data_IF_176169731921
#
_entry.id   IF_176169731921
#
_cell.length_a   1.000
_cell.length_b   1.000
_cell.length_c   1.000
_cell.angle_alpha   90.00
_cell.angle_beta   90.00
_cell.angle_gamma   90.00
#
_symmetry.space_group_name_H-M   'P 1'
#
loop_
_entity.id
_entity.type
_entity.pdbx_description
1 polymer ?
#
# COMPACT_ATOMS: atom_id res chain seq x y z
N UNK A 1 -16.46 16.59 -11.93
CA UNK A 1 -15.60 16.52 -10.83
C UNK A 1 -14.09 16.24 -10.08
N UNK A 2 -13.95 14.95 -10.38
CA UNK A 2 -12.49 14.40 -10.32
C UNK A 2 -11.44 15.55 -10.73
N UNK A 3 -11.60 16.04 -12.02
CA UNK A 3 -10.43 17.29 -12.49
C UNK A 3 -10.58 18.41 -11.46
N UNK A 4 -12.07 18.86 -10.83
CA UNK A 4 -11.69 19.77 -9.64
C UNK A 4 -11.07 18.97 -8.62
N UNK A 5 -11.05 18.45 -7.78
CA UNK A 5 -10.84 17.83 -6.52
C UNK A 5 -8.82 18.05 -6.81
N UNK A 6 -8.75 17.35 -7.90
CA UNK A 6 -6.85 16.75 -8.08
C UNK A 6 -6.63 18.66 -8.66
N UNK A 7 -7.16 19.32 -9.58
CA UNK A 7 -6.16 20.95 -9.07
C UNK A 7 -6.35 21.76 -7.85
N UNK A 8 -7.32 21.48 -7.03
CA UNK A 8 -7.42 22.56 -5.73
C UNK A 8 -6.49 21.64 -5.20
N UNK A 9 -6.07 20.78 -4.97
CA UNK A 9 -5.46 19.53 -4.19
C UNK A 9 -3.94 19.90 -4.79
N UNK A 10 -3.20 20.01 -6.27
CA UNK A 10 -2.38 20.20 -6.39
C UNK A 10 -1.69 21.76 -6.12
N UNK A 11 -2.81 22.51 -5.78
CA UNK A 11 -2.64 24.07 -5.70
C UNK A 11 -2.25 24.35 -4.29
N UNK A 12 -1.55 23.60 -3.34
CA UNK A 12 -1.01 23.54 -1.84
C UNK A 12 -1.42 24.75 -1.11
N UNK A 13 -0.65 25.86 -1.71
CA UNK A 13 -0.34 27.53 -1.67
C UNK A 13 -1.64 27.94 -1.26
N UNK A 14 -2.85 27.67 -2.14
CA UNK A 14 -4.24 28.17 -2.02
C UNK A 14 -5.08 27.72 -0.97
N UNK A 15 -4.67 26.31 -0.09
CA UNK A 15 -5.38 25.91 0.90
C UNK A 15 -5.03 26.45 2.17
N UNK A 16 -3.39 27.06 1.63
CA UNK A 16 -2.85 27.69 3.34
C UNK A 16 -2.29 26.48 3.91
N UNK A 17 -2.15 25.45 3.67
CA UNK A 17 -1.84 24.21 4.59
C UNK A 17 -0.36 24.27 4.27
N UNK A 18 0.31 25.17 4.42
CA UNK A 18 2.01 25.36 4.11
C UNK A 18 2.71 26.06 5.22
N UNK A 19 1.92 27.39 6.56
CA UNK A 19 2.20 27.48 7.31
C UNK A 19 1.86 27.57 8.69
N UNK A 20 2.82 26.41 9.11
CA UNK A 20 2.53 26.12 10.56
C UNK A 20 4.29 25.33 10.90
N UNK A 21 4.94 26.29 11.58
CA UNK A 21 6.03 25.88 12.35
C UNK A 21 7.31 26.62 12.23
N UNK A 22 7.02 27.28 13.23
CA UNK A 22 8.48 28.91 13.78
C UNK A 22 9.63 28.00 14.58
N UNK A 23 9.80 26.49 14.30
CA UNK A 23 11.18 26.44 14.97
C UNK A 23 11.06 24.81 14.40
N UNK A 24 12.23 24.86 13.49
CA UNK A 24 12.68 23.70 13.22
C UNK A 24 12.85 22.59 11.39
N UNK A 25 12.10 23.78 10.43
CA UNK A 25 12.09 23.45 9.65
C UNK A 25 10.96 23.59 8.49
N UNK A 26 11.16 24.09 7.41
CA UNK A 26 9.57 23.91 6.59
C UNK A 26 8.96 22.48 6.25
N UNK A 27 8.38 22.15 6.76
CA UNK A 27 7.55 20.55 6.35
C UNK A 27 6.15 21.22 5.73
N UNK A 28 6.14 20.30 4.75
CA UNK A 28 5.23 20.72 3.65
C UNK A 28 4.12 19.82 4.15
N UNK A 29 2.87 20.34 3.88
CA UNK A 29 1.72 19.19 4.18
C UNK A 29 1.50 18.29 3.07
N UNK A 30 1.48 16.89 3.35
CA UNK A 30 1.63 15.47 2.71
C UNK A 30 0.24 15.52 2.40
N UNK A 31 -0.93 16.11 3.28
CA UNK A 31 -1.85 15.55 3.13
C UNK A 31 -2.78 15.85 1.96
N UNK A 32 -2.34 17.26 1.70
CA UNK A 32 -2.94 17.53 -0.11
C UNK A 32 -2.84 16.43 -1.09
N UNK A 33 -1.30 16.05 -1.27
CA UNK A 33 -0.88 14.83 -2.24
C UNK A 33 -1.04 13.78 -2.03
N UNK A 34 -1.08 13.38 -0.19
CA UNK A 34 -1.88 11.90 -0.17
C UNK A 34 -3.45 11.77 -0.67
N UNK A 35 -4.12 12.94 -0.92
CA UNK A 35 -5.49 12.62 -1.09
C UNK A 35 -5.73 13.13 -2.34
N UNK A 36 -4.67 13.35 -3.28
CA UNK A 36 -4.63 13.93 -4.85
C UNK A 36 -4.19 12.53 -5.13
N UNK A 37 -3.18 11.91 -4.64
CA UNK A 37 -2.82 10.14 -5.21
C UNK A 37 -4.00 9.39 -4.92
N UNK A 38 -4.25 9.35 -3.66
CA UNK A 38 -5.15 8.25 -3.11
C UNK A 38 -6.52 8.55 -3.90
N UNK A 39 -7.29 9.51 -4.68
CA UNK A 39 -8.29 10.00 -5.60
C UNK A 39 -7.74 9.47 -6.75
N UNK A 40 -6.17 9.89 -7.53
CA UNK A 40 -6.06 9.42 -8.41
C UNK A 40 -5.89 7.98 -8.99
N UNK A 41 -5.24 7.19 -7.95
CA UNK A 41 -4.82 6.05 -7.95
C UNK A 41 -6.68 4.81 -7.63
N UNK A 42 -7.60 5.69 -6.82
CA UNK A 42 -8.54 5.41 -6.68
C UNK A 42 -9.77 4.79 -7.46
N UNK A 43 -9.70 5.92 -8.74
CA UNK A 43 -10.55 6.44 -9.19
C UNK A 43 -9.98 5.18 -10.52
N UNK A 44 -8.54 4.66 -10.80
CA UNK A 44 -8.46 3.48 -11.74
C UNK A 44 -8.80 2.21 -11.41
N UNK A 45 -9.95 2.16 -9.50
CA UNK A 45 -10.58 0.63 -9.57
C UNK A 45 -11.41 1.03 -9.09
N UNK A 46 -12.44 2.04 -9.65
CA UNK A 46 -13.69 2.53 -9.43
C UNK A 46 -13.88 2.85 -7.63
N UNK A 47 -13.12 3.15 -6.88
CA UNK A 47 -13.48 3.22 -5.64
C UNK A 47 -14.47 4.78 -5.53
N UNK A 48 -14.42 4.93 -4.38
CA UNK A 48 -15.23 5.79 -3.94
C UNK A 48 -14.16 7.40 -2.59
N UNK A 49 -13.35 7.16 -3.17
CA UNK A 49 -12.42 7.83 -2.29
C UNK A 49 -12.92 9.73 -2.79
N UNK A 50 -13.29 10.01 -3.90
CA UNK A 50 -13.06 10.77 -4.52
C UNK A 50 -15.07 11.21 -4.01
N UNK A 51 -15.70 10.46 -3.82
CA UNK A 51 -17.13 11.11 -3.56
C UNK A 51 -17.16 10.96 -1.86
N UNK A 52 -16.09 10.80 -1.16
CA UNK A 52 -15.30 10.90 0.38
C UNK A 52 -14.86 12.31 0.58
N UNK A 53 -14.01 12.47 -0.83
CA UNK A 53 -13.36 13.92 -0.07
C UNK A 53 -13.93 14.99 -0.53
N UNK A 54 -15.43 15.13 -1.48
CA UNK A 54 -16.14 15.97 -1.55
C UNK A 54 -17.07 16.43 -0.32
N UNK A 55 -17.61 14.57 0.37
CA UNK A 55 -18.52 14.63 1.75
C UNK A 55 -17.62 15.45 2.71
N UNK A 56 -16.45 15.08 3.16
CA UNK A 56 -15.69 15.48 4.37
C UNK A 56 -15.31 17.01 3.97
N UNK A 57 -15.35 17.60 2.42
CA UNK A 57 -15.21 18.82 2.95
C UNK A 57 -16.55 20.17 2.70
N UNK A 58 -17.01 19.19 2.80
CA UNK A 58 -18.50 19.92 2.48
C UNK A 58 -18.93 19.76 3.88
N UNK A 59 -18.35 19.00 4.84
CA UNK A 59 -18.52 18.87 5.93
C UNK A 59 -17.95 20.33 6.74
N UNK A 60 -16.64 20.80 6.55
CA UNK A 60 -16.03 21.45 6.81
C UNK A 60 -16.79 23.12 7.10
N UNK A 61 -17.76 23.40 6.22
CA UNK A 61 -18.15 24.65 6.76
C UNK A 61 -19.94 24.21 5.34
N UNK A 62 -20.71 25.22 5.96
CA UNK A 62 -22.05 24.88 5.31
C UNK A 62 -22.05 25.56 3.85
N UNK A 63 -21.19 26.53 3.36
CA UNK A 63 -21.67 27.70 2.29
C UNK A 63 -20.42 26.76 1.20
N UNK A 64 -19.29 25.78 1.89
CA UNK A 64 -18.40 24.74 1.48
C UNK A 64 -19.49 23.63 0.59
N UNK A 65 -20.04 23.32 1.40
CA UNK A 65 -21.25 22.21 0.72
C UNK A 65 -22.55 23.08 -0.59
N UNK A 66 -22.80 24.30 -0.74
CA UNK A 66 -23.31 24.76 -1.44
C UNK A 66 -22.21 25.15 -2.73
N UNK A 67 -20.80 25.58 -2.23
CA UNK A 67 -20.41 25.74 -3.39
C UNK A 67 -19.62 24.78 -3.90
N UNK A 68 -19.65 23.82 -3.81
CA UNK A 68 -19.50 22.36 -3.87
C UNK A 68 -21.03 21.81 -4.93
N UNK A 69 -21.68 21.85 -4.76
CA UNK A 69 -23.06 21.62 -5.85
C UNK A 69 -23.29 22.59 -6.81
N UNK A 70 -22.66 23.59 -6.57
CA UNK A 70 -22.56 24.73 -7.47
C UNK A 70 -21.45 24.62 -8.35
N UNK A 71 -20.14 23.51 -8.22
CA UNK A 71 -19.18 23.48 -9.06
C UNK A 71 -19.58 22.21 -9.63
N UNK A 72 -20.15 21.45 -9.38
CA UNK A 72 -20.60 20.31 -9.86
C UNK A 72 -21.54 20.78 -11.10
N UNK A 73 -21.86 21.70 -11.42
CA UNK A 73 -22.52 22.22 -12.60
C UNK A 73 -21.68 23.18 -13.56
N UNK A 74 -20.16 23.48 -12.88
CA UNK A 74 -19.33 24.12 -14.20
C UNK A 74 -18.13 23.26 -14.60
N UNK A 75 -17.97 23.02 -15.77
CA UNK A 75 -16.77 22.11 -16.44
C UNK A 75 -15.58 22.77 -15.71
N UNK A 76 -14.51 21.76 -15.98
CA UNK A 76 -13.31 22.16 -15.34
C UNK A 76 -12.56 23.21 -16.55
N UNK A 77 -11.88 23.85 -16.06
CA UNK A 77 -11.65 25.20 -16.49
C UNK A 77 -10.11 25.46 -16.35
N UNK A 78 -9.94 25.80 -14.74
CA UNK A 78 -8.14 25.36 -14.26
C UNK A 78 -8.47 25.41 -12.61
N UNK A 79 -7.50 25.16 -11.78
CA UNK A 79 -7.33 24.93 -10.59
C UNK A 79 -7.98 26.01 -9.52
N UNK A 80 -7.08 27.30 -10.53
CA UNK A 80 -7.02 28.32 -10.04
C UNK A 80 -8.85 28.54 -10.05
N UNK A 81 -9.59 28.67 -11.28
CA UNK A 81 -10.96 28.64 -11.36
C UNK A 81 -11.83 27.74 -9.99
N UNK A 82 -11.75 26.60 -10.11
CA UNK A 82 -12.44 25.68 -9.29
C UNK A 82 -12.23 25.91 -7.99
N UNK A 83 -11.01 26.79 -7.13
CA UNK A 83 -10.66 27.05 -6.24
C UNK A 83 -11.43 28.43 -5.92
N UNK A 84 -11.79 29.28 -7.00
CA UNK A 84 -11.93 30.78 -6.43
C UNK A 84 -13.93 30.24 -6.37
N UNK A 85 -14.53 29.42 -7.24
CA UNK A 85 -16.03 28.50 -6.90
C UNK A 85 -16.14 28.17 -6.06
N UNK A 86 -15.02 26.74 -5.42
CA UNK A 86 -15.22 26.40 -4.08
C UNK A 86 -15.25 27.38 -3.18
N UNK A 87 -14.40 28.33 -2.86
CA UNK A 87 -14.04 29.17 -1.72
C UNK A 87 -14.37 30.42 -2.00
N UNK A 88 -15.97 30.85 -2.60
CA UNK A 88 -16.73 32.13 -2.96
C UNK A 88 -17.21 32.00 -1.63
N UNK A 89 -16.68 34.26 -1.54
CA UNK A 89 -17.50 34.16 -0.34
C UNK A 89 -16.89 33.55 1.36
N UNK A 90 -15.46 33.25 1.11
CA UNK A 90 -15.11 32.31 2.48
C UNK A 90 -13.80 33.15 2.37
N UNK A 91 -13.13 32.91 3.46
CA UNK A 91 -11.38 33.20 3.33
C UNK A 91 -11.41 31.81 3.88
N UNK A 92 -10.56 31.19 3.06
CA UNK A 92 -9.73 29.52 3.33
C UNK A 92 -9.20 29.76 4.66
N UNK A 93 -8.68 30.31 5.25
CA UNK A 93 -8.14 30.74 6.96
C UNK A 93 -9.09 30.35 7.56
N UNK A 94 -10.46 30.82 7.36
CA UNK A 94 -11.33 30.36 8.49
C UNK A 94 -12.04 29.20 8.58
N UNK A 95 -11.90 28.65 7.33
CA UNK A 95 -11.96 27.35 7.24
C UNK A 95 -11.81 25.82 8.07
N UNK A 96 -12.51 25.43 8.71
CA UNK A 96 -12.22 24.23 9.29
C UNK A 96 -12.14 22.61 8.89
N UNK A 97 -11.09 22.68 8.17
CA UNK A 97 -10.16 21.93 7.51
C UNK A 97 -10.18 20.36 8.30
N UNK A 98 -10.52 19.94 9.51
CA UNK A 98 -10.49 18.79 10.26
C UNK A 98 -11.24 17.90 9.91
N UNK A 99 -12.45 17.44 9.26
CA UNK A 99 -13.00 16.56 8.56
C UNK A 99 -11.91 15.70 7.51
N UNK A 100 -10.95 16.65 6.82
CA UNK A 100 -10.61 16.34 5.89
C UNK A 100 -9.27 15.84 6.10
N UNK A 101 -9.02 16.42 6.80
CA UNK A 101 -7.72 16.14 7.90
C UNK A 101 -8.05 14.76 8.14
N UNK A 102 -8.66 14.51 9.23
CA UNK A 102 -9.39 12.85 9.69
C UNK A 102 -9.26 12.16 8.35
N UNK A 103 -9.67 12.26 7.80
CA UNK A 103 -10.03 11.47 6.32
C UNK A 103 -8.71 11.07 6.11
N UNK A 104 -7.77 12.14 5.65
CA UNK A 104 -6.44 11.54 5.30
C UNK A 104 -5.74 10.90 6.39
N UNK A 105 -5.70 11.27 7.45
CA UNK A 105 -5.01 10.44 8.84
C UNK A 105 -5.31 8.83 8.36
N UNK A 106 -7.09 8.78 8.09
CA UNK A 106 -7.64 7.17 9.09
C UNK A 106 -7.03 6.87 7.09
N UNK A 107 -7.24 7.32 6.01
CA UNK A 107 -5.84 6.68 4.85
C UNK A 107 -4.71 5.59 5.29
N UNK A 108 -4.15 7.28 5.80
CA UNK A 108 -2.46 7.18 6.14
C UNK A 108 -2.42 5.91 7.13
N UNK A 109 -3.05 5.96 8.01
CA UNK A 109 -2.93 4.41 9.21
C UNK A 109 -3.63 3.38 8.29
N UNK A 110 -4.38 3.34 8.21
CA UNK A 110 -5.26 2.04 7.82
C UNK A 110 -4.69 1.52 6.32
N UNK A 111 -4.79 2.53 5.66
CA UNK A 111 -3.41 2.00 4.11
C UNK A 111 -2.11 1.90 4.53
N UNK A 112 -1.55 3.31 4.45
CA UNK A 112 0.17 3.23 4.71
C UNK A 112 1.10 2.41 5.57
N UNK A 113 0.63 2.60 6.85
CA UNK A 113 1.06 1.44 7.83
C UNK A 113 0.98 0.39 7.96
N UNK A 114 -0.85 0.23 7.18
CA UNK A 114 -0.75 -1.52 7.34
C UNK A 114 0.17 -1.98 6.15
N UNK A 115 0.05 -1.58 4.96
CA UNK A 115 0.93 -1.86 3.97
C UNK A 115 2.34 -1.80 3.72
N UNK A 116 2.95 -1.23 5.07
CA UNK A 116 4.07 -1.05 5.08
C UNK A 116 4.06 -2.25 6.32
N UNK A 117 3.93 -2.39 6.61
CA UNK A 117 3.80 -3.16 7.93
C UNK A 117 3.61 -4.96 7.93
N UNK A 118 5.13 -5.41 7.26
CA UNK A 118 5.19 -6.51 6.46
C UNK A 118 4.69 -7.64 7.93
N UNK A 119 5.13 -7.26 8.83
CA UNK A 119 5.36 -8.12 10.15
C UNK A 119 4.28 -8.34 10.67
N UNK A 120 3.13 -7.63 10.79
CA UNK A 120 2.33 -8.09 11.72
C UNK A 120 2.40 -7.82 13.23
N UNK A 121 1.66 -7.84 13.68
CA UNK A 121 2.01 -9.09 15.44
C UNK A 121 2.41 -10.28 15.98
N UNK A 122 3.85 -10.39 16.10
CA UNK A 122 4.51 -11.31 15.74
C UNK A 122 3.83 -12.31 16.87
N UNK A 123 2.54 -13.43 15.76
CA UNK A 123 2.15 -14.15 17.13
C UNK A 123 2.16 -15.41 15.96
N UNK A 124 2.94 -16.42 17.02
CA UNK A 124 3.22 -18.00 16.74
C UNK A 124 4.86 -18.53 16.48
N UNK A 125 4.43 -19.44 17.09
CA UNK A 125 5.99 -20.16 16.70
C UNK A 125 6.37 -20.66 15.44
N UNK A 126 7.49 -20.00 14.40
CA UNK A 126 7.40 -21.16 13.07
C UNK A 126 7.39 -22.14 13.27
N UNK A 127 6.33 -22.89 12.19
CA UNK A 127 6.54 -24.26 12.12
C UNK A 127 8.06 -25.17 11.90
N UNK A 128 8.05 -25.48 12.35
CA UNK A 128 9.52 -25.99 12.21
C UNK A 128 10.61 -27.08 11.44
N UNK A 129 9.66 -26.82 10.62
CA UNK A 129 9.75 -27.91 8.58
C UNK A 129 11.01 -27.11 8.46
N UNK A 130 11.79 -28.10 7.35
CA UNK A 130 12.39 -27.42 6.68
C UNK A 130 12.34 -27.60 5.40
N UNK A 131 12.07 -26.34 4.96
CA UNK A 131 12.57 -26.11 3.24
C UNK A 131 12.30 -27.40 2.64
N UNK A 132 13.26 -28.17 3.08
CA UNK A 132 13.95 -29.45 1.96
C UNK A 132 12.77 -30.72 2.50
N UNK A 133 12.15 -30.63 3.70
CA UNK A 133 11.54 -31.88 4.03
C UNK A 133 10.29 -31.69 2.99
N UNK A 134 9.74 -30.32 2.62
CA UNK A 134 8.54 -29.97 2.65
C UNK A 134 8.53 -30.11 1.08
N UNK A 135 9.68 -29.50 0.53
CA UNK A 135 9.79 -29.15 -0.97
C UNK A 135 9.43 -30.69 -1.90
N UNK A 136 9.72 -31.54 -1.29
CA UNK A 136 9.80 -33.11 -1.90
C UNK A 136 7.89 -33.75 -1.95
N UNK A 137 7.47 -33.28 -1.11
CA UNK A 137 6.12 -33.42 -0.87
C UNK A 137 5.52 -33.52 -2.19
N UNK A 138 3.88 -34.34 -2.51
CA UNK A 138 3.07 -34.19 -3.45
C UNK A 138 2.48 -32.99 -3.35
N UNK A 139 2.12 -32.12 -4.22
CA UNK A 139 1.10 -30.64 -4.57
C UNK A 139 0.02 -31.47 -3.32
N UNK A 140 -0.83 -32.52 -4.19
CA UNK A 140 -2.21 -32.73 -3.29
C UNK A 140 -1.85 -32.93 -1.78
N UNK A 141 -1.30 -33.47 -1.22
CA UNK A 141 -0.73 -33.92 0.25
C UNK A 141 -0.62 -32.27 0.62
N UNK A 142 0.37 -31.67 0.32
CA UNK A 142 0.61 -30.41 0.80
C UNK A 142 -0.88 -29.48 0.59
N UNK A 143 -1.65 -29.69 -0.58
CA UNK A 143 -3.01 -29.04 -0.13
C UNK A 143 -3.95 -29.12 0.31
N UNK A 144 -3.44 -30.75 0.98
CA UNK A 144 -4.66 -31.58 1.43
C UNK A 144 -4.26 -31.14 2.78
N UNK A 145 -3.33 -31.24 3.30
CA UNK A 145 -3.11 -30.33 4.54
C UNK A 145 -3.61 -29.29 5.13
N UNK A 146 -3.52 -28.31 3.98
CA UNK A 146 -3.73 -26.78 3.97
C UNK A 146 -5.50 -26.93 4.00
N UNK A 147 -6.32 -27.79 3.40
CA UNK A 147 -7.73 -27.80 3.49
C UNK A 147 -8.49 -28.38 5.32
N UNK A 148 -7.12 -29.80 5.63
CA UNK A 148 -7.59 -30.88 6.66
C UNK A 148 -7.06 -29.31 8.26
N UNK A 149 -6.44 -28.08 8.14
CA UNK A 149 -5.93 -27.38 8.89
C UNK A 149 -6.84 -26.12 9.11
N UNK A 150 -8.03 -26.22 8.24
CA UNK A 150 -8.93 -25.20 7.81
C UNK A 150 -8.59 -23.43 7.46
N UNK A 151 -7.61 -24.39 6.35
CA UNK A 151 -6.83 -23.57 5.84
C UNK A 151 -5.53 -22.50 5.69
N UNK A 152 -5.16 -21.59 5.28
CA UNK A 152 -3.67 -20.92 5.02
C UNK A 152 -3.58 -20.61 7.07
N UNK A 153 -4.53 -19.99 7.90
CA UNK A 153 -4.47 -19.55 8.72
C UNK A 153 -3.36 -18.98 9.63
N UNK A 154 -2.63 -19.13 10.96
CA UNK A 154 -1.48 -17.96 11.26
C UNK A 154 -0.42 -18.82 10.78
N UNK A 155 0.40 -17.96 10.05
CA UNK A 155 1.31 -18.56 9.39
C UNK A 155 2.24 -19.78 9.24
N UNK A 156 1.61 -20.53 7.70
CA UNK A 156 2.51 -21.60 7.35
C UNK A 156 3.35 -21.54 6.03
N UNK A 157 3.74 -20.62 6.71
CA UNK A 157 4.85 -19.74 5.91
C UNK A 157 5.72 -20.93 4.71
N UNK A 158 6.06 -22.06 5.75
CA UNK A 158 7.02 -22.70 4.75
C UNK A 158 6.18 -23.87 3.62
N UNK A 159 4.69 -24.48 4.02
CA UNK A 159 3.92 -25.08 2.90
C UNK A 159 4.05 -23.77 1.97
N UNK A 160 3.59 -22.67 1.98
CA UNK A 160 3.39 -21.30 1.15
C UNK A 160 4.57 -21.13 0.45
N UNK A 161 5.82 -21.69 0.68
CA UNK A 161 7.15 -21.20 0.29
C UNK A 161 7.09 -22.57 -1.14
N UNK A 162 7.28 -23.82 -0.17
CA UNK A 162 6.88 -25.20 -1.08
C UNK A 162 5.94 -25.11 -2.28
N UNK A 163 4.98 -24.59 -1.94
CA UNK A 163 3.47 -24.42 -3.30
C UNK A 163 4.12 -23.10 -3.88
N UNK A 164 4.61 -22.13 -3.79
CA UNK A 164 5.20 -21.07 -4.38
C UNK A 164 6.33 -21.73 -5.19
N UNK A 165 7.46 -22.34 -4.66
CA UNK A 165 8.32 -22.98 -5.56
C UNK A 165 7.86 -24.08 -6.79
N UNK A 166 6.90 -24.71 -6.28
CA UNK A 166 6.25 -25.65 -7.18
C UNK A 166 5.13 -24.80 -8.06
N UNK A 167 4.77 -23.48 -8.18
CA UNK A 167 4.21 -22.84 -8.89
C UNK A 167 5.65 -22.06 -10.26
N UNK A 168 6.37 -22.02 -9.37
CA UNK A 168 7.20 -20.88 -10.34
C UNK A 168 8.43 -21.11 -10.21
N UNK A 169 9.25 -22.23 -9.87
CA UNK A 169 10.03 -22.72 -10.03
C UNK A 169 11.43 -22.34 -8.60
N UNK A 170 12.44 -23.11 -8.89
CA UNK A 170 13.55 -23.02 -8.23
C UNK A 170 14.54 -21.60 -8.06
N UNK A 171 14.47 -20.73 -8.88
CA UNK A 171 14.90 -19.65 -8.99
C UNK A 171 13.94 -18.08 -8.41
N UNK A 172 14.81 -17.01 -7.96
CA UNK A 172 14.07 -16.24 -7.81
C UNK A 172 13.91 -15.28 -9.47
N UNK A 173 12.39 -14.87 -9.65
CA UNK A 173 12.25 -14.31 -10.73
C UNK A 173 12.68 -12.81 -11.47
N UNK A 174 12.68 -12.33 -10.20
CA UNK A 174 13.65 -11.10 -10.35
C UNK A 174 14.41 -10.68 -10.76
N UNK A 175 15.64 -12.08 -10.28
CA UNK A 175 17.13 -11.74 -10.22
C UNK A 175 17.79 -13.05 -10.55
N UNK A 176 17.10 -13.90 -11.19
CA UNK A 176 17.77 -15.42 -11.54
C UNK A 176 18.35 -15.97 -10.51
N UNK A 177 18.13 -15.51 -9.29
CA UNK A 177 19.70 -16.37 -8.73
C UNK A 177 18.61 -17.77 -8.60
N UNK A 178 19.23 -18.69 -8.26
CA UNK A 178 19.16 -20.39 -7.74
C UNK A 178 18.70 -20.31 -6.34
N UNK A 179 17.94 -20.72 -5.90
CA UNK A 179 17.48 -20.37 -3.96
C UNK A 179 17.82 -21.78 -3.61
N UNK A 180 18.29 -21.05 -2.00
CA UNK A 180 18.34 -22.81 -1.46
C UNK A 180 17.08 -23.17 -0.81
N UNK A 181 17.34 -24.42 -0.70
CA UNK A 181 18.50 -25.63 -0.94
C UNK A 181 18.40 -25.82 -2.22
N UNK A 182 17.77 -25.92 -3.20
CA UNK A 182 18.15 -26.53 -4.46
C UNK A 182 19.41 -26.30 -5.05
N UNK A 183 20.12 -24.93 -4.65
CA UNK A 183 21.51 -24.61 -5.00
C UNK A 183 22.30 -24.58 -3.89
N UNK A 184 22.94 -24.94 -3.29
CA UNK A 184 24.59 -24.56 -2.32
C UNK A 184 24.78 -23.20 -1.96
N UNK A 185 25.15 -23.19 -3.22
CA UNK A 185 25.38 -21.98 -3.42
C UNK A 185 24.90 -20.56 -4.20
N UNK A 186 23.03 -20.64 -4.41
CA UNK A 186 22.18 -20.18 -4.39
C UNK A 186 21.85 -19.03 -2.98
N UNK A 187 21.15 -18.91 -3.01
CA UNK A 187 20.50 -17.49 -2.68
C UNK A 187 19.40 -17.20 -1.26
N UNK A 188 19.09 -17.24 -0.20
CA UNK A 188 18.68 -17.11 0.80
C UNK A 188 16.70 -17.24 0.30
N UNK A 189 15.54 -18.11 0.66
CA UNK A 189 14.38 -17.65 -0.07
C UNK A 189 13.75 -16.99 1.54
N UNK A 190 13.03 -15.68 0.44
CA UNK A 190 11.71 -14.75 1.45
C UNK A 190 10.83 -15.18 0.74
N UNK A 191 9.83 -15.57 1.79
CA UNK A 191 8.26 -15.27 1.43
C UNK A 191 7.28 -14.10 1.59
N UNK A 192 7.53 -13.28 0.39
CA UNK A 192 6.94 -12.19 0.47
C UNK A 192 5.35 -12.16 0.21
N UNK A 193 4.75 -11.81 1.04
CA UNK A 193 3.00 -11.51 0.35
C UNK A 193 3.11 -10.14 -0.06
N UNK A 194 1.73 -10.15 -1.31
CA UNK A 194 1.57 -9.15 -2.06
C UNK A 194 1.05 -8.24 -1.22
N UNK A 195 -0.47 -8.64 -0.22
CA UNK A 195 -0.90 -7.83 0.41
C UNK A 195 -0.49 -8.33 1.89
N UNK A 196 0.46 -7.51 2.66
CA UNK A 196 0.77 -7.75 4.12
C UNK A 196 -0.07 -8.27 4.98
N UNK A 197 -0.27 -9.41 5.89
CA UNK A 197 -0.79 -9.82 6.96
C UNK A 197 -1.28 -9.15 7.93
N UNK A 198 -0.52 -7.83 7.81
CA UNK A 198 -0.76 -6.99 8.73
C UNK A 198 -2.45 -6.73 8.94
N UNK A 199 -3.44 -6.59 6.98
CA UNK A 199 -4.13 -6.12 7.05
C UNK A 199 -5.09 -7.05 7.85
N UNK A 200 -4.98 -7.92 8.18
CA UNK A 200 -5.56 -9.71 8.76
C UNK A 200 -6.53 -9.16 9.85
N UNK A 201 -7.88 -9.27 9.68
CA UNK A 201 -8.31 -8.77 11.01
C UNK A 201 -8.77 -7.56 11.37
N UNK A 202 -8.22 -6.41 10.66
CA UNK A 202 -8.44 -5.08 10.80
C UNK A 202 -10.24 -4.66 10.10
N UNK A 203 -11.01 -4.12 10.76
CA UNK A 203 -12.03 -3.63 9.72
C UNK A 203 -11.77 -2.39 9.33
N UNK A 204 -11.40 -1.57 10.36
CA UNK A 204 -11.14 -0.29 9.73
C UNK A 204 -10.38 -0.25 8.05
N UNK A 205 -8.93 -0.79 8.37
CA UNK A 205 -8.29 -1.50 7.62
C UNK A 205 -8.55 -1.80 6.10
N UNK A 206 -9.83 -2.89 5.96
CA UNK A 206 -10.86 -3.10 4.97
C UNK A 206 -11.72 -2.57 4.95
N UNK A 207 -12.64 -1.69 5.40
CA UNK A 207 -12.95 -0.37 4.93
C UNK A 207 -12.33 0.57 4.60
N UNK A 208 -10.76 1.00 4.87
CA UNK A 208 -11.16 1.95 3.57
C UNK A 208 -9.78 1.79 2.30
N UNK A 209 -9.80 -0.39 2.50
CA UNK A 209 -9.39 -0.53 0.98
C UNK A 209 -10.83 -0.66 0.19
N UNK A 210 -12.20 -1.13 1.11
CA UNK A 210 -13.29 -0.88 0.17
C UNK A 210 -13.42 0.56 -0.62
N UNK A 211 -13.21 1.77 0.34
CA UNK A 211 -13.14 2.86 -0.34
C UNK A 211 -12.17 2.87 -1.19
N UNK A 212 -11.18 2.68 -1.10
CA UNK A 212 -10.35 2.51 -2.24
C UNK A 212 -10.25 2.01 -3.45
N UNK A 213 -10.40 0.80 -3.72
CA UNK A 213 -10.78 -0.20 -4.46
C UNK A 213 -11.77 -1.23 -4.73
N UNK A 214 -13.33 -0.82 -3.94
CA UNK A 214 -14.20 -1.36 -4.27
C UNK A 214 -14.36 -2.61 -3.15
N UNK A 215 -15.34 -3.07 -3.15
CA UNK A 215 -15.74 -4.10 -2.31
C UNK A 215 -15.34 -5.74 -2.79
N UNK A 216 -15.26 -5.40 -4.25
CA UNK A 216 -14.94 -6.95 -4.84
C UNK A 216 -13.26 -7.29 -4.13
N UNK A 217 -12.44 -6.06 -4.66
CA UNK A 217 -11.22 -5.95 -3.92
C UNK A 217 -10.97 -6.50 -2.32
N UNK A 218 -11.46 -6.08 -1.77
CA UNK A 218 -11.75 -6.49 -0.20
C UNK A 218 -12.60 -8.06 -0.42
N UNK A 219 -13.16 -8.62 -0.86
CA UNK A 219 -13.91 -10.71 -0.89
C UNK A 219 -12.17 -11.02 -1.25
N UNK A 220 -11.79 -10.28 -2.23
CA UNK A 220 -10.20 -11.04 -2.47
C UNK A 220 -9.43 -10.85 -1.71
N UNK A 221 -9.11 -9.59 -1.14
CA UNK A 221 -7.83 -9.46 -0.30
C UNK A 221 -8.63 -10.72 1.43
N UNK A 222 -9.83 -10.47 1.46
CA UNK A 222 -10.34 -11.82 2.91
C UNK A 222 -9.71 -12.94 1.97
N UNK A 223 -10.51 -13.00 1.59
CA UNK A 223 -10.55 -14.80 0.92
C UNK A 223 -8.98 -15.18 0.51
N UNK A 224 -8.27 -14.47 0.29
CA UNK A 224 -6.79 -14.57 -0.13
C UNK A 224 -6.08 -14.14 0.59
N UNK A 225 -6.04 -14.00 1.61
CA UNK A 225 -4.73 -13.16 2.75
C UNK A 225 -3.43 -14.02 2.76
N UNK A 226 -3.88 -15.33 3.30
CA UNK A 226 -2.71 -15.93 3.91
C UNK A 226 -3.07 -17.65 2.33
N UNK A 227 -3.26 -17.23 0.93
CA UNK A 227 -3.33 -18.04 -0.51
C UNK A 227 -1.96 -18.20 -0.95
N UNK A 228 -1.90 -19.06 -1.81
CA UNK A 228 -0.77 -19.13 -2.63
C UNK A 228 -0.84 -17.84 -3.72
N UNK A 229 -1.91 -17.59 -3.96
CA UNK A 229 -2.13 -16.20 -4.78
C UNK A 229 -1.94 -14.52 -4.14
N UNK A 230 -1.72 -14.46 -2.84
CA UNK A 230 -1.10 -13.86 -2.54
C UNK A 230 0.43 -13.49 -2.14
N UNK A 231 1.29 -14.85 -2.89
CA UNK A 231 2.42 -14.72 -2.32
C UNK A 231 3.34 -15.01 -3.42
N UNK A 232 4.39 -14.76 -3.28
CA UNK A 232 5.92 -15.07 -4.04
C UNK A 232 7.23 -15.08 -3.33
N UNK A 233 7.81 -16.46 -4.14
CA UNK A 233 9.67 -16.38 -3.20
C UNK A 233 10.10 -15.40 -4.32
N UNK A 234 11.10 -14.60 -3.02
CA UNK A 234 11.84 -13.86 -3.61
C UNK A 234 13.75 -13.95 -2.78
N UNK A 235 14.68 -13.58 -3.69
CA UNK A 235 15.69 -13.17 -2.67
C UNK A 235 15.76 -12.18 -1.82
N UNK A 236 16.44 -11.97 -0.82
CA UNK A 236 16.36 -10.88 0.53
C UNK A 236 16.60 -9.25 -0.20
N UNK A 237 17.44 -9.20 -0.45
CA UNK A 237 17.12 -7.26 -0.98
C UNK A 237 15.99 -7.34 -2.08
N UNK A 238 15.88 -8.07 -3.21
CA UNK A 238 14.50 -7.59 -3.98
C UNK A 238 13.18 -7.82 -3.08
N UNK A 239 12.96 -8.51 -1.52
CA UNK A 239 12.06 -8.58 -0.80
C UNK A 239 11.92 -7.29 -0.06
N UNK A 240 13.25 -6.86 0.36
CA UNK A 240 13.53 -5.57 1.25
C UNK A 240 12.93 -4.53 0.54
N UNK A 241 13.79 -4.52 -0.91
CA UNK A 241 13.07 -3.40 -2.29
C UNK A 241 11.71 -3.51 -2.21
N UNK A 242 11.19 -4.29 -1.92
CA UNK A 242 9.40 -4.93 -2.24
C UNK A 242 8.86 -3.89 -1.27
N UNK A 243 9.19 -4.57 0.63
CA UNK A 243 8.94 -3.69 1.76
C UNK A 243 8.92 -2.38 1.46
N UNK A 244 10.29 -1.86 1.03
CA UNK A 244 10.30 -0.56 1.16
C UNK A 244 8.88 0.20 -0.14
N UNK A 245 8.15 -0.33 -1.06
CA UNK A 245 7.40 -0.25 -1.62
C UNK A 245 8.45 0.62 -2.86
N UNK A 246 9.48 0.09 -3.28
CA UNK A 246 11.04 0.36 -4.19
C UNK A 246 9.98 0.38 -6.00
N UNK A 247 8.87 -0.53 -5.52
CA UNK A 247 8.95 -1.84 -7.01
C UNK A 247 7.00 -2.29 -6.46
N UNK A 248 6.53 -2.31 -7.73
CA UNK A 248 5.51 -3.51 -8.05
C UNK A 248 5.43 -4.04 -8.95
N UNK A 249 3.88 -4.58 -9.23
CA UNK A 249 3.43 -5.70 -10.02
C UNK A 249 2.31 -5.32 -10.93
N UNK A 250 2.16 -4.84 -11.86
CA UNK A 250 1.16 -4.73 -12.29
C UNK A 250 0.68 -5.99 -13.53
N UNK A 251 -0.50 -6.39 -12.94
CA UNK A 251 -0.97 -7.23 -14.06
C UNK A 251 -2.07 -7.04 -14.85
N UNK A 252 -2.07 -7.56 -16.37
CA UNK A 252 -2.87 -7.06 -17.52
C UNK A 252 -3.04 -8.85 -18.08
N UNK A 253 -4.56 -8.38 -18.31
CA UNK A 253 -5.70 -9.53 -18.84
C UNK A 253 -5.43 -9.26 -20.70
N UNK A 254 -4.47 -9.99 -21.13
CA UNK A 254 -4.17 -10.32 -22.85
C UNK A 254 -4.38 -11.54 -23.01
N UNK A 255 -5.82 -11.90 -24.36
CA UNK A 255 -5.55 -12.74 -24.86
C UNK A 255 -6.75 -14.07 -24.10
N UNK A 256 -6.83 -13.53 -23.03
CA UNK A 256 -7.97 -14.73 -21.80
C UNK A 256 -6.68 -15.18 -20.98
N UNK A 257 -5.62 -14.44 -20.91
CA UNK A 257 -4.26 -14.74 -19.99
C UNK A 257 -3.75 -13.90 -19.30
N UNK A 258 -3.33 -13.79 -18.30
CA UNK A 258 -2.61 -12.68 -16.92
C UNK A 258 -1.66 -12.76 -16.90
N UNK A 259 -0.82 -11.13 -17.74
CA UNK A 259 0.69 -11.20 -17.66
C UNK A 259 0.56 -9.89 -16.67
N UNK A 260 1.91 -10.66 -16.05
CA UNK A 260 2.48 -9.68 -15.03
C UNK A 260 3.80 -8.65 -15.33
N UNK A 261 4.34 -7.79 -15.06
CA UNK A 261 5.26 -6.42 -15.60
C UNK A 261 5.55 -6.00 -14.09
N UNK A 262 6.95 -5.94 -14.40
CA UNK A 262 7.66 -5.50 -12.83
C UNK A 262 7.49 -4.10 -13.58
N UNK A 263 7.08 -3.07 -11.97
CA UNK A 263 6.95 -1.82 -11.98
C UNK A 263 7.95 -1.10 -10.91
N UNK A 264 8.71 -0.28 -11.81
CA UNK A 264 9.42 0.92 -10.52
C UNK A 264 8.49 1.60 -10.17
N UNK A 265 8.61 2.42 -8.90
CA UNK A 265 7.88 3.53 -8.56
C UNK A 265 9.00 4.77 -8.49
N UNK A 266 9.12 5.26 -8.91
CA UNK A 266 9.35 6.88 -8.91
C UNK A 266 9.95 7.35 -7.33
N UNK A 267 11.28 7.58 -7.19
CA UNK A 267 11.30 7.88 -6.12
C UNK A 267 12.07 9.16 -5.92
N UNK A 268 12.36 10.05 -5.35
CA UNK A 268 12.33 11.55 -5.44
C UNK A 268 14.35 11.48 -5.96
N UNK A 269 14.75 10.54 -5.65
CA UNK A 269 16.30 10.35 -5.16
C UNK A 269 16.39 9.13 -6.61
N UNK A 270 17.10 9.46 -7.70
CA UNK A 270 17.09 8.90 -8.59
C UNK A 270 18.74 7.95 -8.35
N UNK A 271 18.36 7.25 -7.31
CA UNK A 271 19.12 6.24 -6.88
C UNK A 271 18.59 4.73 -7.36
N UNK A 272 19.70 4.01 -8.32
CA UNK A 272 19.86 2.97 -8.62
C UNK A 272 18.66 2.28 -8.90
N UNK A 273 17.77 1.74 -9.60
CA UNK A 273 16.87 0.76 -9.20
C UNK A 273 17.28 -0.61 -8.25
N UNK A 274 16.41 -1.40 -7.76
CA UNK A 274 16.97 -2.29 -6.41
C UNK A 274 18.10 -3.04 -6.75
N UNK A 275 19.67 -2.78 -6.27
CA UNK A 275 20.09 -3.30 -7.30
C UNK A 275 21.15 -4.86 -7.51
N UNK A 276 19.94 -5.68 -7.44
CA UNK A 276 20.15 -7.25 -7.77
C UNK A 276 18.87 -7.64 -8.31
N UNK A 277 17.93 -6.59 -8.95
CA UNK A 277 16.74 -7.01 -9.78
C UNK A 277 17.18 -6.85 -11.10
N UNK A 278 16.91 -7.98 -12.01
CA UNK A 278 17.78 -7.56 -13.19
C UNK A 278 16.44 -6.96 -14.34
N UNK A 279 15.64 -7.21 -13.59
CA UNK A 279 14.38 -6.34 -14.78
C UNK A 279 14.39 -5.26 -14.76
N UNK A 280 13.92 -4.36 -15.65
CA UNK A 280 14.00 -3.30 -16.19
C UNK A 280 12.13 -2.86 -16.11
N UNK A 281 11.86 -1.69 -15.94
CA UNK A 281 10.51 -1.13 -15.69
C UNK A 281 9.42 -1.57 -17.08
N UNK A 282 8.81 -2.17 -17.02
CA UNK A 282 7.72 -2.93 -17.96
C UNK A 282 8.06 -4.33 -18.73
N UNK A 283 9.01 -5.01 -18.19
CA UNK A 283 9.37 -6.21 -18.29
C UNK A 283 8.38 -7.50 -17.92
N UNK A 284 8.24 -8.33 -18.25
CA UNK A 284 7.28 -9.67 -17.90
C UNK A 284 7.97 -10.38 -16.88
N UNK A 285 7.07 -10.37 -15.31
CA UNK A 285 7.42 -11.31 -14.97
C UNK A 285 7.29 -13.05 -14.81
N UNK A 286 8.10 -13.84 -15.40
CA UNK A 286 7.38 -14.85 -15.90
C UNK A 286 6.89 -15.95 -14.70
N UNK A 287 5.71 -15.83 -14.11
CA UNK A 287 5.51 -16.70 -12.97
C UNK A 287 4.61 -18.13 -13.63
N UNK A 288 4.68 -19.28 -12.70
CA UNK A 288 3.99 -20.55 -13.22
C UNK A 288 4.84 -21.15 -14.39
N UNK A 289 6.25 -20.90 -14.25
CA UNK A 289 7.53 -21.93 -14.60
C UNK A 289 7.66 -22.76 -13.94
N UNK A 290 7.56 -23.27 -12.68
CA UNK A 290 7.28 -24.33 -11.84
C UNK A 290 6.77 -25.77 -12.41
N UNK A 291 7.12 -26.68 -11.73
CA UNK A 291 6.96 -28.04 -12.24
C UNK A 291 5.04 -28.14 -12.35
N UNK A 292 4.41 -27.36 -11.83
CA UNK A 292 3.12 -27.66 -10.55
C UNK A 292 2.39 -26.24 -11.54
N UNK A 293 3.06 -25.06 -12.21
CA UNK A 293 2.18 -23.63 -12.25
C UNK A 293 0.98 -24.16 -13.27
N UNK A 294 0.97 -24.84 -13.84
CA UNK A 294 -0.39 -24.71 -14.07
C UNK A 294 -1.82 -25.28 -13.36
N UNK A 295 -1.45 -25.76 -12.23
CA UNK A 295 -2.11 -26.29 -11.28
C UNK A 295 -2.47 -25.47 -10.27
N UNK A 296 -1.33 -24.56 -9.74
CA UNK A 296 -1.31 -23.46 -8.61
C UNK A 296 -1.75 -22.38 -9.03
N UNK A 297 -1.93 -22.40 -10.65
CA UNK A 297 -2.23 -21.04 -10.95
C UNK A 297 -0.82 -20.14 -11.55
N UNK A 298 -1.03 -19.40 -13.30
CA UNK A 298 0.28 -19.27 -13.60
C UNK A 298 0.46 -17.96 -12.56
N UNK A 299 0.56 -17.40 -11.44
CA UNK A 299 1.06 -16.37 -10.77
C UNK A 299 -0.39 -16.64 -9.53
N UNK A 300 0.32 -14.98 -9.02
CA UNK A 300 -0.68 -14.54 -7.56
C UNK A 300 -1.55 -14.00 -8.55
N UNK A 301 -2.54 -13.25 -7.48
CA UNK A 301 -3.85 -13.24 -8.19
C UNK A 301 -3.69 -11.41 -8.46
N UNK A 302 -4.00 -11.01 -9.85
CA UNK A 302 -4.00 -9.99 -10.53
C UNK A 302 -4.87 -8.45 -9.47
N UNK A 303 -5.60 -8.96 -9.14
CA UNK A 303 -6.20 -7.77 -8.42
C UNK A 303 -5.69 -7.39 -6.96
N UNK A 304 -5.05 -8.98 -6.15
CA UNK A 304 -4.01 -8.59 -5.27
C UNK A 304 -2.62 -7.68 -5.73
N UNK A 305 -2.20 -7.60 -6.97
CA UNK A 305 -0.88 -7.27 -7.69
C UNK A 305 -1.79 -5.77 -8.08
N UNK A 306 -2.37 -5.71 -8.21
CA UNK A 306 -2.91 -3.96 -9.10
C UNK A 306 -2.91 -3.46 -7.67
N UNK A 307 -3.91 -3.87 -6.57
CA UNK A 307 -4.14 -3.19 -5.04
C UNK A 307 -3.16 -2.63 -4.40
N UNK A 308 -1.48 -3.25 -4.31
CA UNK A 308 -0.20 -3.24 -3.69
C UNK A 308 0.34 -2.23 -4.44
N UNK A 309 0.67 -1.92 -6.09
CA UNK A 309 1.01 -1.37 -6.43
C UNK A 309 0.88 -0.15 -7.09
N UNK A 310 -0.90 0.18 -6.61
CA UNK A 310 -1.72 1.55 -5.85
C UNK A 310 -1.31 2.08 -4.99
N UNK A 311 -1.58 1.27 -3.65
CA UNK A 311 -1.12 1.57 -2.99
C UNK A 311 0.54 2.02 -2.52
N UNK A 312 1.09 1.37 -3.07
CA UNK A 312 2.83 1.40 -3.16
C UNK A 312 2.80 3.41 -3.65
N UNK A 313 2.17 3.22 -5.43
CA UNK A 313 2.14 4.79 -6.03
C UNK A 313 2.03 5.46 -4.85
N UNK A 314 0.69 6.00 -3.95
CA UNK A 314 0.27 6.44 -3.52
C UNK A 314 1.09 6.94 -2.14
N UNK A 315 1.92 5.64 -1.71
CA UNK A 315 2.32 6.36 -0.69
C UNK A 315 3.68 6.95 -0.94
N UNK A 316 4.69 6.42 -1.79
CA UNK A 316 5.78 6.99 -2.89
C UNK A 316 5.92 8.17 -3.40
N UNK A 317 4.50 8.65 -4.02
CA UNK A 317 4.18 10.04 -4.45
C UNK A 317 4.24 10.77 -3.73
N UNK A 318 3.15 10.79 -2.73
CA UNK A 318 2.80 11.68 -1.66
C UNK A 318 3.95 11.85 -0.85
N UNK A 319 5.06 11.01 -0.61
CA UNK A 319 5.96 11.21 0.65
C UNK A 319 5.69 10.29 1.81
N UNK A 320 4.01 9.81 1.76
CA UNK A 320 3.90 9.41 3.04
C UNK A 320 4.59 7.93 3.42
N UNK A 321 5.07 7.33 2.10
CA UNK A 321 6.20 6.20 3.04
C UNK A 321 7.22 6.72 3.48
N UNK A 322 7.83 7.77 2.95
CA UNK A 322 9.37 8.02 3.52
C UNK A 322 9.31 8.65 5.17
N UNK A 323 7.98 9.27 5.39
CA UNK A 323 7.61 9.09 7.04
C UNK A 323 7.30 8.11 7.55
N UNK A 324 6.91 7.03 7.24
CA UNK A 324 6.47 5.96 7.80
C UNK A 324 7.98 5.24 7.60
N UNK A 325 8.85 5.25 7.15
CA UNK A 325 10.36 4.51 7.45
C UNK A 325 10.91 4.76 8.47
N UNK A 326 11.07 6.44 8.10
CA UNK A 326 11.64 7.36 9.61
C UNK A 326 10.77 7.11 10.85
N UNK A 327 9.80 6.64 11.02
CA UNK A 327 8.98 5.85 12.01
C UNK A 327 9.29 4.32 12.74
N UNK A 328 9.57 4.45 11.76
CA UNK A 328 10.17 2.58 11.84
C UNK A 328 11.89 2.69 12.02
N UNK A 329 12.79 3.47 11.45
CA UNK A 329 13.62 3.83 11.97
C UNK A 329 14.10 4.05 13.14
N UNK A 330 13.27 5.08 13.76
CA UNK A 330 12.86 5.48 15.13
C UNK A 330 12.96 4.59 16.17
N UNK A 331 11.99 4.13 16.27
CA UNK A 331 11.50 3.15 16.73
C UNK A 331 11.92 1.91 17.04
N UNK A 332 13.05 1.63 15.68
CA UNK A 332 14.31 0.54 15.79
C UNK A 332 15.15 0.74 16.86
N UNK A 333 15.39 2.00 17.04
CA UNK A 333 16.68 2.68 17.96
C UNK A 333 16.14 3.03 19.29
N UNK A 334 15.14 3.05 19.81
CA UNK A 334 14.78 3.16 21.12
C UNK A 334 14.49 2.15 21.91
N UNK A 335 14.44 1.22 21.48
CA UNK A 335 14.12 -0.27 22.36
C UNK A 335 12.58 -0.19 22.67
N UNK A 336 11.63 0.34 22.48
CA UNK A 336 10.60 0.94 22.40
C UNK A 336 9.38 0.14 21.29
N UNK A 337 10.15 -1.07 21.91
CA UNK A 337 8.86 -2.33 21.54
C UNK A 337 7.81 -2.47 21.68
N UNK A 338 7.13 -1.44 21.47
CA UNK A 338 5.39 -1.87 21.59
C UNK A 338 4.88 -0.55 20.81
N UNK A 339 4.40 0.17 19.82
CA UNK A 339 3.90 1.41 19.21
C UNK A 339 2.85 0.80 17.89
N UNK A 340 2.26 -0.11 18.22
CA UNK A 340 1.02 -0.34 17.17
C UNK A 340 -0.26 -0.95 18.03
N UNK A 341 -1.16 0.17 17.26
CA UNK A 341 -2.78 0.41 17.82
C UNK A 341 -2.97 2.40 17.40
N UNK A 342 -3.97 2.38 16.49
CA UNK A 342 -4.84 4.21 16.84
C UNK A 342 -4.80 3.88 18.12
N UNK A 343 -3.89 4.03 19.04
CA UNK A 343 -3.97 4.51 20.56
C UNK A 343 -4.14 6.05 20.54
N UNK A 344 -4.69 6.46 21.53
CA UNK A 344 -4.64 8.08 22.18
C UNK A 344 -2.95 8.44 21.49
N UNK A 345 -2.28 7.55 22.46
CA UNK A 345 -0.82 7.69 22.43
C UNK A 345 -0.51 7.98 20.86
N UNK A 346 -0.84 7.07 19.72
CA UNK A 346 -0.62 6.97 18.64
C UNK A 346 -0.78 8.56 17.45
N UNK A 347 -2.25 8.88 17.84
CA UNK A 347 -2.95 10.29 17.40
C UNK A 347 -1.84 10.60 18.37
N UNK A 348 -1.60 11.18 19.55
CA UNK A 348 -0.94 12.30 20.28
C UNK A 348 0.62 12.41 19.84
N UNK A 349 1.58 11.24 19.18
CA UNK A 349 2.58 10.90 18.38
C UNK A 349 2.69 11.57 17.29
N UNK A 350 1.53 11.48 16.91
CA UNK A 350 1.35 11.34 15.46
C UNK A 350 1.07 12.94 15.13
N UNK A 351 -0.01 13.50 16.12
CA UNK A 351 0.06 15.18 16.55
C UNK A 351 1.39 15.76 16.60
N UNK A 352 1.70 14.81 17.99
CA UNK A 352 3.27 15.60 18.19
C UNK A 352 4.25 15.92 17.41
N UNK A 353 4.46 14.33 16.73
CA UNK A 353 5.27 14.53 15.53
C UNK A 353 5.07 15.54 14.24
N UNK A 354 3.60 15.68 14.09
CA UNK A 354 2.63 17.03 13.73
C UNK A 354 3.59 18.41 14.22
N UNK A 355 3.08 18.42 15.73
CA UNK A 355 3.33 19.54 16.58
C UNK A 355 4.74 19.64 16.52
N UNK A 356 5.69 18.96 16.76
CA UNK A 356 7.05 19.15 16.57
C UNK A 356 7.57 19.28 15.12
N UNK A 357 7.09 19.58 14.00
CA UNK A 357 6.77 19.56 12.80
C UNK A 357 6.07 21.00 12.64
N UNK A 358 5.62 21.82 13.21
CA UNK A 358 5.09 22.39 13.44
C UNK A 358 3.83 23.02 13.00
N UNK A 359 2.63 21.91 12.89
CA UNK A 359 1.21 21.80 12.18
C UNK A 359 0.13 21.58 13.45
N UNK A 360 0.54 21.85 14.92
CA UNK A 360 -0.79 22.81 15.14
C UNK A 360 -0.56 23.81 16.51
N UNK A 361 -1.14 24.66 16.90
CA UNK A 361 -1.17 25.85 18.06
C UNK A 361 -1.69 25.02 18.89
N UNK A 362 -1.44 25.10 20.08
CA UNK A 362 -1.68 25.23 21.76
C UNK A 362 -2.75 25.92 21.82
N UNK A 363 -4.36 25.52 21.25
CA UNK A 363 -5.81 26.46 21.82
C UNK A 363 -5.70 26.90 23.19
#
# INVERSE_FOLDING_TARGET
MEQHALGILQNEDLLGWNETGKQGGTFRAITPKLLYYLIEESQKFGGDVLDQFWEQLGACDDKLKENIESLKQEDFVSAQRSFDVLFRGLDPKDVDFEPVLEMAAEFFTHLGVAFMNPGGKKSGESTAFSISEVVNEKTDELLQRVKEEGGFGTRKQELLKALSFKRDGNFCLLTDQPFRPFNNAGVFLQLAHIIPNSVHAKPDTLKCIAMFAGAAAVDEVVHHLNNIGNVMNMEMNAHGSYDNLEWGIEAKEEGGEVKYFFRTIPTKTNIRGPGFITLRDGEEIQFGKGPEGKKLGNGPLPTLCSLQLAVARVLKMSGAADIILEWKDDADDDGCYRLFSASEEFRKMFDAKLFLSGRAVVG
#
